data_IF_436077581713
#
_entry.id   IF_436077581713
#
_cell.length_a   1.000
_cell.length_b   1.000
_cell.length_c   1.000
_cell.angle_alpha   90.00
_cell.angle_beta   90.00
_cell.angle_gamma   90.00
#
_symmetry.space_group_name_H-M   'P 1'
#
loop_
_entity.id
_entity.type
_entity.pdbx_description
1 polymer ?
#
# COMPACT_ATOMS: atom_id res chain seq x y z
N UNK A 1 37.86 -7.95 -11.65
CA UNK A 1 39.11 -6.91 -12.56
C UNK A 1 38.63 -7.33 -13.82
N UNK A 2 38.67 -5.78 -14.25
CA UNK A 2 39.09 -5.90 -15.84
C UNK A 2 40.57 -7.29 -16.03
N UNK A 3 40.30 -8.02 -17.51
CA UNK A 3 41.45 -8.73 -18.01
C UNK A 3 41.43 -8.56 -19.34
N UNK A 4 43.18 -8.64 -19.67
CA UNK A 4 43.56 -8.68 -21.12
C UNK A 4 44.38 -9.91 -21.35
N UNK A 5 44.44 -10.40 -22.08
CA UNK A 5 45.25 -11.66 -22.93
C UNK A 5 46.86 -10.84 -22.32
N UNK A 6 47.88 -11.57 -22.24
CA UNK A 6 49.05 -11.93 -21.96
C UNK A 6 49.75 -11.89 -23.61
N UNK A 7 50.30 -10.85 -24.16
CA UNK A 7 51.07 -10.82 -25.20
C UNK A 7 52.23 -11.77 -25.20
N UNK A 8 52.73 -12.16 -24.17
CA UNK A 8 53.78 -13.40 -24.37
C UNK A 8 52.87 -14.81 -24.08
N UNK A 9 52.67 -14.99 -23.65
CA UNK A 9 51.84 -16.34 -22.93
C UNK A 9 50.31 -16.79 -23.40
N UNK A 10 49.45 -15.44 -23.63
CA UNK A 10 48.22 -15.44 -24.06
C UNK A 10 46.92 -15.60 -22.95
N UNK A 11 47.42 -15.90 -21.92
CA UNK A 11 46.41 -15.94 -20.34
C UNK A 11 46.08 -14.52 -20.11
N UNK A 12 44.52 -15.04 -20.20
CA UNK A 12 44.29 -13.38 -19.23
C UNK A 12 44.96 -12.98 -17.57
N UNK A 13 45.33 -11.45 -18.08
CA UNK A 13 46.19 -10.96 -16.94
C UNK A 13 45.08 -10.11 -16.49
N UNK A 14 45.08 -9.45 -15.16
CA UNK A 14 44.40 -8.19 -14.80
C UNK A 14 44.89 -6.72 -15.61
N UNK A 15 43.92 -6.16 -16.11
CA UNK A 15 44.70 -5.07 -16.53
C UNK A 15 43.37 -3.77 -15.29
N UNK A 16 44.47 -2.35 -15.40
CA UNK A 16 43.52 -1.41 -14.56
C UNK A 16 43.51 -0.11 -15.37
N UNK A 17 42.37 0.05 -14.95
CA UNK A 17 42.03 1.90 -15.86
C UNK A 17 42.89 2.77 -15.01
N UNK A 18 43.33 3.01 -13.55
CA UNK A 18 44.07 3.43 -13.03
C UNK A 18 45.44 4.08 -13.71
N UNK A 19 45.49 2.65 -14.19
CA UNK A 19 47.31 2.59 -15.10
C UNK A 19 47.12 1.70 -16.53
N UNK A 20 46.90 2.71 -17.39
CA UNK A 20 46.18 1.93 -18.67
C UNK A 20 47.54 1.53 -19.76
N UNK A 21 48.72 1.59 -18.86
CA UNK A 21 50.08 1.34 -19.78
C UNK A 21 50.58 0.46 -19.03
N UNK A 22 50.00 -0.08 -17.96
CA UNK A 22 50.49 -1.46 -17.43
C UNK A 22 49.66 -2.57 -17.33
N UNK A 23 50.58 -3.96 -17.76
CA UNK A 23 50.26 -5.15 -17.38
C UNK A 23 50.90 -5.53 -17.16
N UNK A 24 50.71 -6.72 -16.36
CA UNK A 24 51.59 -7.78 -15.10
C UNK A 24 50.54 -8.79 -15.47
N UNK A 25 51.66 -10.11 -16.11
CA UNK A 25 50.79 -11.12 -16.24
C UNK A 25 51.41 -12.50 -14.87
N UNK A 26 50.49 -12.57 -13.79
CA UNK A 26 50.60 -13.84 -12.90
C UNK A 26 51.20 -14.78 -13.29
N UNK A 27 51.58 -15.42 -14.50
CA UNK A 27 51.68 -16.90 -15.08
C UNK A 27 52.67 -16.10 -15.84
N UNK A 28 53.25 -15.67 -16.46
CA UNK A 28 54.76 -15.57 -17.31
C UNK A 28 55.31 -14.92 -16.64
N UNK A 29 55.03 -13.93 -15.66
CA UNK A 29 55.86 -12.86 -14.79
C UNK A 29 56.34 -11.76 -16.01
N UNK A 30 55.36 -11.38 -17.17
CA UNK A 30 55.66 -10.66 -17.88
C UNK A 30 54.91 -9.06 -17.63
N UNK A 31 56.03 -7.87 -17.57
CA UNK A 31 55.28 -6.47 -17.26
C UNK A 31 55.49 -5.73 -18.18
N UNK A 32 54.80 -5.20 -18.98
CA UNK A 32 54.85 -3.85 -20.00
C UNK A 32 53.68 -3.45 -20.01
N UNK A 33 53.36 -2.89 -21.41
CA UNK A 33 52.16 -2.32 -21.86
C UNK A 33 50.81 -3.66 -22.46
N UNK A 34 49.66 -3.25 -22.07
CA UNK A 34 48.58 -4.24 -22.49
C UNK A 34 48.76 -4.13 -24.12
N UNK A 35 48.51 -5.22 -24.71
CA UNK A 35 48.77 -5.29 -26.19
C UNK A 35 47.68 -4.96 -27.25
N UNK A 36 48.48 -4.11 -28.38
CA UNK A 36 47.71 -3.66 -29.15
C UNK A 36 46.30 -2.31 -28.77
N UNK A 37 45.56 -3.17 -29.67
CA UNK A 37 43.93 -2.17 -29.33
C UNK A 37 43.73 -1.85 -27.61
N UNK A 38 43.99 -3.30 -26.67
CA UNK A 38 43.91 -3.28 -24.91
C UNK A 38 44.28 -1.61 -24.66
N UNK A 39 45.15 -1.29 -25.20
CA UNK A 39 46.03 -0.06 -24.66
C UNK A 39 45.22 0.96 -24.88
N UNK A 40 45.15 1.24 -26.17
CA UNK A 40 43.96 2.25 -26.94
C UNK A 40 42.65 2.14 -26.27
N UNK A 41 42.03 0.83 -25.99
CA UNK A 41 40.53 1.35 -25.12
C UNK A 41 41.06 1.67 -23.55
N UNK A 42 41.66 1.29 -23.35
CA UNK A 42 41.79 1.18 -21.27
C UNK A 42 42.13 2.86 -21.68
N UNK A 43 42.81 3.75 -22.52
CA UNK A 43 43.16 4.99 -22.77
C UNK A 43 41.87 5.55 -22.53
N UNK A 44 40.98 5.45 -23.61
CA UNK A 44 39.94 5.44 -23.96
C UNK A 44 39.17 6.01 -23.05
N UNK A 45 38.79 4.90 -22.13
CA UNK A 45 37.78 4.46 -21.11
C UNK A 45 38.23 5.32 -19.38
N UNK A 46 39.84 5.55 -19.82
CA UNK A 46 40.06 6.09 -18.52
C UNK A 46 40.14 7.50 -18.85
N UNK A 47 39.82 7.95 -20.52
CA UNK A 47 39.59 9.57 -20.75
C UNK A 47 38.03 9.76 -20.14
N UNK A 48 37.12 8.94 -20.56
CA UNK A 48 35.69 8.78 -19.96
C UNK A 48 35.45 9.06 -18.82
N UNK A 49 35.87 8.37 -17.89
CA UNK A 49 36.22 8.17 -16.73
C UNK A 49 36.24 9.46 -16.10
N UNK A 50 37.27 9.92 -16.45
CA UNK A 50 38.82 11.14 -15.79
C UNK A 50 36.87 12.61 -15.93
N UNK A 51 36.40 12.62 -17.41
CA UNK A 51 35.23 13.27 -17.33
C UNK A 51 34.22 13.71 -17.35
N UNK A 52 33.76 11.97 -16.88
CA UNK A 52 32.70 12.04 -16.11
C UNK A 52 32.29 12.54 -14.74
N UNK A 53 31.52 13.42 -14.49
CA UNK A 53 31.55 13.84 -12.82
C UNK A 53 31.52 13.15 -11.77
N UNK A 54 32.75 13.34 -10.93
CA UNK A 54 32.87 12.82 -9.39
C UNK A 54 31.96 12.10 -8.51
N UNK A 55 30.97 13.46 -8.61
CA UNK A 55 29.59 13.54 -7.98
C UNK A 55 28.83 12.93 -8.51
N UNK A 56 29.17 12.25 -9.45
CA UNK A 56 28.06 10.85 -10.20
C UNK A 56 28.56 9.57 -9.48
N UNK A 57 29.67 9.29 -8.91
CA UNK A 57 30.40 8.36 -8.74
C UNK A 57 30.25 7.69 -7.21
N UNK A 58 29.61 9.13 -6.28
CA UNK A 58 30.11 9.26 -4.91
C UNK A 58 28.37 8.83 -4.06
N UNK A 59 28.26 8.48 -3.13
CA UNK A 59 27.05 8.17 -2.06
C UNK A 59 26.89 8.91 -1.53
N UNK A 60 25.72 9.87 -1.23
CA UNK A 60 25.23 10.39 -0.38
C UNK A 60 25.60 9.73 1.38
N UNK A 61 25.31 11.00 2.21
CA UNK A 61 25.77 10.18 3.77
C UNK A 61 24.46 9.20 3.85
N UNK A 62 23.67 9.11 3.73
CA UNK A 62 22.17 8.51 3.79
C UNK A 62 22.21 7.43 3.04
N UNK A 63 22.60 7.28 1.74
CA UNK A 63 23.20 5.74 1.02
C UNK A 63 23.90 4.75 1.84
N UNK A 64 25.14 5.58 2.01
CA UNK A 64 25.92 4.84 2.78
C UNK A 64 25.45 4.37 3.54
N UNK A 65 25.18 5.21 4.83
CA UNK A 65 24.25 4.33 6.16
C UNK A 65 23.03 3.49 5.91
N UNK A 66 22.53 3.53 4.76
CA UNK A 66 21.32 2.64 4.36
C UNK A 66 21.91 1.03 3.90
N UNK A 67 23.23 1.32 3.14
CA UNK A 67 23.96 0.23 2.28
C UNK A 67 25.09 -0.42 3.66
N UNK A 68 25.57 0.08 4.75
CA UNK A 68 26.43 -0.32 5.89
C UNK A 68 25.18 -1.20 7.03
N UNK A 69 24.01 -0.22 7.02
CA UNK A 69 23.14 -1.16 8.65
C UNK A 69 21.80 -1.43 8.18
N UNK A 70 21.56 -2.66 8.06
CA UNK A 70 20.36 -3.38 7.95
C UNK A 70 19.35 -3.19 8.82
N UNK A 71 19.95 -2.39 9.72
CA UNK A 71 18.92 -2.17 10.80
C UNK A 71 18.60 -0.70 10.47
N UNK A 72 19.23 0.17 10.27
CA UNK A 72 19.01 1.54 9.49
C UNK A 72 17.79 1.26 8.47
N UNK A 73 18.03 0.60 7.65
CA UNK A 73 17.45 0.47 6.12
C UNK A 73 15.76 -0.47 6.85
N UNK A 74 15.91 -1.20 7.69
CA UNK A 74 14.83 -1.58 7.93
C UNK A 74 13.63 -0.75 8.58
N UNK A 75 14.64 0.26 9.38
CA UNK A 75 13.86 1.05 10.30
C UNK A 75 12.86 2.06 9.99
N UNK A 76 13.81 2.60 8.43
CA UNK A 76 13.06 3.86 7.95
C UNK A 76 12.30 2.85 6.71
N UNK A 77 12.23 1.74 6.76
CA UNK A 77 11.33 0.98 6.10
C UNK A 77 10.00 1.15 6.54
N UNK A 78 10.15 0.51 7.99
CA UNK A 78 8.64 0.38 8.81
C UNK A 78 7.87 1.77 9.41
N UNK A 79 9.03 2.52 9.87
CA UNK A 79 8.69 3.78 9.59
C UNK A 79 7.92 4.26 8.38
N UNK A 80 8.25 4.42 7.22
CA UNK A 80 7.37 4.80 5.88
C UNK A 80 5.77 3.76 6.19
N UNK A 81 6.19 2.33 6.48
CA UNK A 81 4.70 1.56 6.93
C UNK A 81 3.76 2.19 7.73
N UNK A 82 4.73 2.33 8.75
CA UNK A 82 3.47 2.96 10.15
C UNK A 82 3.07 4.37 9.40
N UNK A 83 4.17 5.28 9.06
CA UNK A 83 3.25 6.37 8.12
C UNK A 83 1.59 6.23 7.08
N UNK A 84 2.14 5.22 6.36
CA UNK A 84 0.52 5.06 5.84
C UNK A 84 -0.41 4.46 6.31
N UNK A 85 0.23 3.82 7.84
CA UNK A 85 -1.11 3.32 8.94
C UNK A 85 -1.95 4.12 9.80
N UNK A 86 -1.23 5.47 9.69
CA UNK A 86 -1.50 6.40 10.63
C UNK A 86 -2.87 7.14 10.56
N UNK A 87 -3.60 6.98 9.00
CA UNK A 87 -4.47 7.91 8.80
C UNK A 87 -5.83 6.72 9.21
N UNK A 88 -5.72 5.52 9.15
CA UNK A 88 -6.60 4.73 9.49
C UNK A 88 -6.44 4.17 10.53
N UNK A 89 -5.47 4.25 11.43
CA UNK A 89 -5.95 4.61 13.07
C UNK A 89 -6.72 5.61 13.28
N UNK A 90 -6.40 6.60 12.60
CA UNK A 90 -7.57 7.87 13.20
C UNK A 90 -8.88 7.94 12.85
N UNK A 91 -9.07 7.42 11.44
CA UNK A 91 -10.78 6.68 11.11
C UNK A 91 -11.39 5.79 12.21
N UNK A 92 -10.47 4.77 12.77
CA UNK A 92 -10.84 3.86 13.50
C UNK A 92 -10.93 4.62 14.87
N UNK A 93 -9.90 5.40 15.50
CA UNK A 93 -9.79 5.88 16.62
C UNK A 93 -11.44 6.75 16.34
N UNK A 94 -11.78 7.72 15.21
CA UNK A 94 -13.19 8.45 15.20
C UNK A 94 -13.87 7.62 15.12
N UNK A 95 -14.32 6.34 14.41
CA UNK A 95 -15.55 5.47 14.39
C UNK A 95 -16.05 4.84 15.93
N UNK A 96 -14.55 4.60 17.11
CA UNK A 96 -14.77 4.03 18.50
C UNK A 96 -15.53 5.27 19.02
N UNK A 97 -15.43 6.13 18.43
CA UNK A 97 -16.51 7.34 19.38
C UNK A 97 -18.10 7.53 18.90
N UNK A 98 -17.79 7.11 17.84
CA UNK A 98 -19.46 6.87 17.69
C UNK A 98 -20.59 6.39 18.34
N UNK A 99 -21.45 6.64 19.03
CA UNK A 99 -22.04 5.57 19.98
C UNK A 99 -23.30 5.18 19.43
N UNK A 100 -23.10 4.11 18.41
CA UNK A 100 -24.39 2.80 18.44
C UNK A 100 -23.78 1.80 17.10
N UNK A 101 -23.86 0.53 18.25
CA UNK A 101 -24.10 -0.68 17.37
C UNK A 101 -22.95 -2.18 18.28
N UNK A 102 -23.34 -2.78 18.51
CA UNK A 102 -22.43 -4.26 18.30
C UNK A 102 -21.37 -3.77 17.25
N UNK A 103 -20.45 -4.20 17.30
CA UNK A 103 -18.85 -4.03 16.65
C UNK A 103 -19.25 -4.44 15.18
N UNK A 104 -19.67 -3.83 14.35
CA UNK A 104 -19.90 -4.53 12.95
C UNK A 104 -19.18 -4.91 12.07
N UNK A 105 -19.44 -6.03 11.78
CA UNK A 105 -17.89 -6.39 11.13
C UNK A 105 -17.58 -6.08 10.35
N UNK A 106 -17.75 -4.94 9.09
CA UNK A 106 -17.75 -4.45 8.14
C UNK A 106 -16.78 -3.40 8.62
N UNK A 107 -17.27 -2.79 10.01
CA UNK A 107 -15.86 -2.09 11.09
C UNK A 107 -14.70 -2.37 11.30
N UNK A 108 -14.58 -3.80 11.70
CA UNK A 108 -13.81 -5.07 12.00
C UNK A 108 -13.06 -4.97 10.56
N UNK A 109 -14.02 -5.36 9.87
CA UNK A 109 -12.97 -5.57 8.05
C UNK A 109 -12.63 -4.44 7.91
N UNK A 110 -13.18 -3.36 7.98
CA UNK A 110 -12.13 -2.51 7.50
C UNK A 110 -11.15 -1.43 8.07
N UNK A 111 -11.29 -1.82 9.28
CA UNK A 111 -9.68 -1.50 10.50
C UNK A 111 -8.43 -2.70 9.98
N UNK A 112 -9.01 -4.26 9.75
CA UNK A 112 -7.87 -5.33 9.43
C UNK A 112 -7.87 -5.07 8.54
N UNK A 113 -8.38 -4.72 7.02
CA UNK A 113 -8.11 -5.03 5.95
C UNK A 113 -6.63 -4.06 5.68
N UNK A 114 -6.68 -2.59 5.74
CA UNK A 114 -5.58 -2.08 5.53
C UNK A 114 -4.18 -2.78 5.94
N UNK A 115 -4.64 -2.99 7.71
CA UNK A 115 -3.20 -3.68 8.08
C UNK A 115 -2.74 -4.62 7.78
N UNK A 116 -3.47 -5.71 7.26
CA UNK A 116 -3.09 -6.93 6.03
C UNK A 116 -2.70 -6.57 5.27
N UNK A 117 -3.13 -5.29 4.33
CA UNK A 117 -2.21 -5.12 2.93
C UNK A 117 -0.90 -4.43 3.41
N UNK A 118 -0.96 -3.42 4.67
CA UNK A 118 0.50 -3.24 4.66
C UNK A 118 1.25 -3.96 5.36
N UNK A 119 1.02 -5.31 6.48
CA UNK A 119 1.94 -6.43 6.95
C UNK A 119 2.71 -7.41 5.34
N UNK A 120 1.31 -7.64 4.55
CA UNK A 120 1.64 -8.50 3.69
C UNK A 120 2.43 -8.10 2.53
N UNK A 121 2.28 -6.96 1.67
CA UNK A 121 2.62 -6.31 1.00
C UNK A 121 3.93 -5.23 1.82
N UNK A 122 3.90 -5.32 2.84
CA UNK A 122 4.72 -4.57 3.75
C UNK A 122 6.19 -5.66 3.87
N UNK A 123 5.83 -7.15 4.07
CA UNK A 123 7.24 -7.96 3.78
C UNK A 123 7.89 -8.02 2.80
N UNK A 124 6.74 -8.14 1.79
CA UNK A 124 7.18 -8.62 0.24
C UNK A 124 8.33 -7.21 -0.31
N UNK A 125 7.76 -6.57 0.09
CA UNK A 125 8.86 -4.72 -0.20
C UNK A 125 9.73 -4.93 0.42
N UNK A 126 9.69 -5.47 1.83
CA UNK A 126 11.11 -5.41 2.38
C UNK A 126 11.97 -6.27 2.33
N UNK A 127 11.78 -7.55 1.72
CA UNK A 127 12.19 -8.49 1.24
C UNK A 127 13.11 -7.89 -0.24
N UNK A 128 11.86 -7.56 -0.96
CA UNK A 128 12.90 -7.10 -2.52
C UNK A 128 13.75 -5.69 -1.91
N UNK A 129 13.27 -4.81 -0.93
CA UNK A 129 14.23 -4.31 -0.77
C UNK A 129 15.82 -4.57 -0.47
N UNK A 130 15.53 -5.82 0.87
CA UNK A 130 16.99 -6.61 1.21
C UNK A 130 17.41 -7.13 -0.45
N UNK A 131 16.68 -7.60 -1.13
CA UNK A 131 17.39 -8.16 -2.37
C UNK A 131 18.00 -6.93 -3.39
N UNK A 132 17.69 -6.06 -3.20
CA UNK A 132 17.74 -5.15 -4.40
C UNK A 132 19.32 -3.95 -3.89
N UNK A 133 19.37 -4.23 -2.43
CA UNK A 133 20.41 -3.33 -1.96
C UNK A 133 21.60 -4.47 -1.46
N UNK A 134 21.40 -5.89 -1.60
CA UNK A 134 22.57 -6.67 -1.81
C UNK A 134 22.99 -6.82 -3.05
N UNK A 135 22.19 -6.24 -4.12
CA UNK A 135 22.55 -6.65 -5.28
C UNK A 135 23.49 -5.27 -5.67
N UNK A 136 23.17 -3.68 -5.10
CA UNK A 136 24.12 -2.84 -4.88
C UNK A 136 25.01 -2.78 -4.01
N UNK A 137 24.97 -3.39 -2.92
CA UNK A 137 26.27 -3.63 -2.65
C UNK A 137 27.04 -4.66 -3.21
N UNK A 138 26.84 -5.94 -3.59
CA UNK A 138 27.98 -6.47 -4.83
C UNK A 138 28.30 -5.55 -5.80
N UNK A 139 28.08 -4.57 -6.25
CA UNK A 139 27.96 -3.96 -7.02
C UNK A 139 29.15 -3.03 -6.86
N UNK A 140 28.63 -2.33 -5.54
CA UNK A 140 29.56 -0.99 -4.84
C UNK A 140 30.91 -1.93 -4.18
N UNK A 141 31.15 -3.16 -3.90
CA UNK A 141 32.09 -3.57 -3.53
C UNK A 141 33.58 -3.11 -4.24
N UNK A 142 34.28 -3.36 -3.49
CA UNK A 142 35.66 -3.12 -3.79
C UNK A 142 35.94 -4.92 -4.28
N UNK A 143 36.75 -5.21 -5.32
CA UNK A 143 37.49 -6.06 -5.54
C UNK A 143 38.26 -6.93 -4.30
N UNK A 144 38.36 -8.06 -3.85
CA UNK A 144 39.10 -8.93 -3.12
C UNK A 144 40.87 -8.32 -3.24
N UNK A 145 41.50 -8.58 -2.59
CA UNK A 145 42.87 -8.58 -2.58
C UNK A 145 43.58 -10.11 -3.08
N UNK A 146 44.13 -9.95 -3.42
CA UNK A 146 44.26 -10.99 -4.74
C UNK A 146 45.44 -12.17 -3.47
N UNK A 147 45.55 -11.85 -2.57
CA UNK A 147 46.21 -12.27 -1.20
C UNK A 147 46.30 -11.55 0.08
N UNK A 148 46.16 -12.24 1.16
CA UNK A 148 45.90 -11.61 2.41
C UNK A 148 46.75 -11.02 2.46
N UNK A 149 46.43 -9.50 3.07
CA UNK A 149 47.47 -8.10 3.49
C UNK A 149 47.70 -7.64 2.40
N UNK A 150 47.65 -7.92 1.14
CA UNK A 150 47.05 -7.00 0.08
C UNK A 150 46.28 -6.00 0.16
N UNK A 151 45.68 -4.81 -0.65
CA UNK A 151 45.04 -3.63 -0.72
C UNK A 151 44.06 -4.33 -1.55
N UNK A 152 43.00 -3.88 -1.02
CA UNK A 152 41.60 -4.70 -1.94
C UNK A 152 41.77 -3.39 -2.81
N UNK A 153 41.01 -3.84 -4.46
CA UNK A 153 41.18 -2.44 -5.73
C UNK A 153 40.00 -2.01 -5.54
N UNK A 154 40.08 -1.04 -6.47
CA UNK A 154 38.55 -0.08 -6.89
C UNK A 154 37.40 -1.00 -7.51
N UNK A 155 36.24 -1.07 -7.40
CA UNK A 155 35.49 -1.62 -8.17
C UNK A 155 35.09 -0.86 -9.64
N UNK A 156 35.32 0.55 -10.09
CA UNK A 156 35.44 0.79 -10.84
C UNK A 156 37.14 1.42 -11.89
N UNK A 157 37.88 1.57 -11.54
CA UNK A 157 39.13 1.82 -12.20
C UNK A 157 40.16 0.58 -11.80
N UNK A 158 39.60 -0.22 -10.65
CA UNK A 158 41.13 -1.36 -10.55
C UNK A 158 42.17 -0.72 -9.57
N UNK A 159 41.99 0.63 -9.95
CA UNK A 159 43.16 0.97 -9.13
C UNK A 159 43.68 0.65 -7.31
N UNK A 160 44.52 0.86 -6.14
CA UNK A 160 45.05 0.27 -5.01
C UNK A 160 43.53 0.99 -4.10
N UNK A 161 43.29 0.70 -3.31
CA UNK A 161 42.37 1.42 -2.34
C UNK A 161 43.30 1.28 -1.11
N UNK A 162 43.39 2.60 -0.05
CA UNK A 162 43.76 2.74 0.76
C UNK A 162 43.37 1.85 2.09
N UNK A 163 44.31 1.15 2.59
CA UNK A 163 43.46 -0.03 4.11
C UNK A 163 43.58 1.02 5.10
N UNK A 164 42.37 0.94 5.59
CA UNK A 164 41.49 1.35 5.82
C UNK A 164 40.80 0.45 6.95
N UNK A 165 41.22 0.50 8.37
CA UNK A 165 40.60 -0.80 9.31
C UNK A 165 39.14 -0.68 9.74
N UNK A 166 38.72 0.61 9.49
CA UNK A 166 37.58 0.55 10.52
C UNK A 166 35.97 1.34 9.47
N UNK A 167 36.66 1.47 7.92
CA UNK A 167 35.65 2.46 7.17
C UNK A 167 34.94 1.32 6.21
N UNK A 168 33.88 1.34 6.42
CA UNK A 168 32.64 0.42 5.39
C UNK A 168 32.90 0.85 4.18
N UNK A 169 33.47 1.67 3.84
CA UNK A 169 33.29 2.99 3.04
C UNK A 169 34.85 3.77 2.40
N UNK A 170 35.44 3.00 1.68
CA UNK A 170 36.73 3.77 0.81
C UNK A 170 36.51 4.72 -0.41
N UNK A 171 36.99 5.82 -0.64
CA UNK A 171 37.36 6.73 -1.88
C UNK A 171 38.67 6.00 -2.26
N UNK A 172 38.32 5.95 -3.71
CA UNK A 172 39.39 6.00 -4.46
C UNK A 172 39.84 6.88 -4.81
N UNK A 173 41.87 7.22 -4.62
CA UNK A 173 42.11 8.58 -4.65
C UNK A 173 42.18 9.09 -6.54
N UNK A 174 42.01 7.44 -7.53
CA UNK A 174 42.19 8.17 -8.62
C UNK A 174 41.19 8.28 -9.36
N UNK A 175 40.11 7.81 -9.01
CA UNK A 175 38.59 7.99 -9.68
C UNK A 175 37.61 8.71 -9.00
N UNK A 176 38.21 7.90 -7.67
CA UNK A 176 36.72 9.42 -6.46
C UNK A 176 35.69 8.13 -6.44
N UNK A 177 35.69 6.97 -7.16
CA UNK A 177 34.20 6.39 -6.44
C UNK A 177 34.47 5.98 -4.99
N UNK A 178 32.72 5.86 -4.82
CA UNK A 178 33.00 5.12 -3.31
C UNK A 178 32.86 3.75 -3.30
N UNK A 179 34.00 2.72 -2.34
CA UNK A 179 33.98 1.77 -2.17
C UNK A 179 33.44 0.67 -1.39
N UNK A 180 32.61 -0.50 -1.47
CA UNK A 180 32.20 -0.61 -0.11
C UNK A 180 33.13 -1.71 0.15
N UNK A 181 34.42 -1.55 1.29
CA UNK A 181 35.23 -2.64 2.05
C UNK A 181 34.97 -3.75 3.56
N UNK A 182 33.49 -3.74 3.16
CA UNK A 182 33.04 -4.53 4.20
C UNK A 182 33.37 -5.87 4.53
N UNK A 183 34.23 -6.40 5.76
CA UNK A 183 34.61 -7.49 5.27
C UNK A 183 33.66 -8.57 4.69
N UNK A 184 32.45 -8.78 5.72
CA UNK A 184 31.53 -9.56 5.46
C UNK A 184 31.02 -9.83 3.43
N UNK A 185 30.98 -8.14 2.96
CA UNK A 185 30.91 -8.03 1.74
C UNK A 185 31.83 -9.09 0.87
N UNK A 186 32.98 -8.90 1.09
CA UNK A 186 34.11 -9.21 0.71
C UNK A 186 34.37 -10.99 0.46
N UNK A 187 33.96 -11.45 1.99
CA UNK A 187 33.95 -12.51 1.86
C UNK A 187 33.11 -13.34 0.98
N UNK A 188 31.86 -13.02 1.02
CA UNK A 188 30.47 -13.23 0.32
C UNK A 188 30.44 -13.44 -0.58
N UNK A 189 31.38 -12.44 -1.48
CA UNK A 189 31.73 -12.04 -3.04
C UNK A 189 33.08 -13.08 -3.29
N UNK A 190 34.16 -13.27 -2.54
CA UNK A 190 34.96 -14.26 -3.04
C UNK A 190 34.35 -15.79 -3.39
N UNK A 191 33.57 -16.00 -2.42
CA UNK A 191 32.95 -17.18 -2.55
C UNK A 191 32.23 -17.55 -4.13
N UNK A 192 31.25 -16.35 -4.14
CA UNK A 192 30.73 -15.90 -5.49
C UNK A 192 31.35 -15.62 -6.82
N UNK A 193 32.21 -15.33 -6.67
CA UNK A 193 32.79 -14.82 -7.95
C UNK A 193 34.00 -16.39 -8.31
N UNK A 194 33.84 -17.17 -7.49
CA UNK A 194 34.90 -18.33 -7.97
C UNK A 194 34.17 -18.72 -8.98
N UNK A 195 33.17 -18.50 -9.64
CA UNK A 195 31.67 -19.01 -10.52
C UNK A 195 31.24 -18.68 -11.42
N UNK A 196 32.28 -17.44 -11.91
CA UNK A 196 31.04 -16.32 -13.26
C UNK A 196 32.33 -15.60 -13.83
N UNK A 197 32.74 -15.59 -14.98
CA UNK A 197 33.61 -15.40 -15.57
C UNK A 197 33.74 -15.91 -17.26
N UNK A 198 32.27 -15.35 -17.90
CA UNK A 198 32.36 -15.42 -19.14
C UNK A 198 31.59 -14.42 -19.97
N UNK A 199 31.48 -12.97 -19.29
CA UNK A 199 30.29 -11.96 -20.40
C UNK A 199 30.90 -10.77 -19.55
N UNK A 200 31.60 -10.13 -20.86
CA UNK A 200 32.37 -8.78 -20.46
C UNK A 200 32.38 -7.77 -21.12
N UNK A 201 32.09 -7.71 -22.24
CA UNK A 201 32.45 -6.31 -22.98
C UNK A 201 30.53 -5.61 -22.76
N UNK A 202 29.43 -6.02 -22.44
CA UNK A 202 28.09 -5.57 -22.12
C UNK A 202 28.23 -4.48 -20.99
N UNK A 203 28.89 -5.08 -20.20
CA UNK A 203 28.81 -4.67 -18.87
C UNK A 203 28.99 -3.19 -18.08
N UNK A 204 30.28 -3.00 -18.51
CA UNK A 204 30.97 -1.60 -17.98
C UNK A 204 30.32 -0.47 -18.19
N UNK A 205 29.43 -0.40 -19.50
CA UNK A 205 28.79 1.05 -19.79
C UNK A 205 27.44 0.97 -19.07
N UNK A 206 26.95 -0.64 -18.60
CA UNK A 206 25.69 -0.51 -18.07
C UNK A 206 25.99 -0.29 -16.50
N UNK A 207 26.64 -0.87 -15.50
CA UNK A 207 27.20 -0.44 -14.11
C UNK A 207 27.29 0.49 -13.88
N UNK A 208 27.76 1.46 -14.37
CA UNK A 208 28.07 3.23 -13.99
C UNK A 208 26.80 3.63 -13.76
N UNK A 209 25.63 3.02 -14.65
CA UNK A 209 24.02 4.19 -14.75
C UNK A 209 23.27 3.01 -14.04
N UNK A 210 23.57 2.02 -13.97
CA UNK A 210 22.88 1.41 -12.92
C UNK A 210 22.61 1.44 -10.95
N UNK A 211 23.60 1.70 -11.06
CA UNK A 211 23.64 1.80 -9.64
C UNK A 211 22.94 3.49 -8.92
N UNK A 212 22.97 4.14 -9.32
CA UNK A 212 21.38 5.64 -9.25
C UNK A 212 20.73 4.72 -10.04
N UNK A 213 20.16 4.23 -11.48
CA UNK A 213 19.32 4.20 -11.92
C UNK A 213 18.15 3.18 -10.79
N UNK A 214 18.98 2.16 -10.36
CA UNK A 214 18.26 0.94 -9.63
C UNK A 214 17.54 1.64 -8.13
N UNK A 215 18.89 2.17 -7.80
CA UNK A 215 17.95 2.80 -6.78
C UNK A 215 16.70 3.90 -6.77
N UNK A 216 16.37 4.64 -8.08
CA UNK A 216 15.51 5.60 -8.53
C UNK A 216 14.11 4.54 -8.40
N UNK A 217 14.62 3.65 -9.67
CA UNK A 217 13.65 2.42 -9.47
C UNK A 217 13.32 1.54 -8.23
N UNK A 218 14.36 1.38 -7.12
CA UNK A 218 13.50 0.70 -6.14
C UNK A 218 12.97 1.90 -5.11
N UNK A 219 12.80 3.01 -5.30
CA UNK A 219 12.09 4.14 -4.96
C UNK A 219 11.13 4.32 -5.64
N UNK A 220 10.42 4.21 -7.11
CA UNK A 220 9.86 4.33 -7.99
C UNK A 220 9.13 3.18 -8.21
N UNK A 221 9.45 1.97 -8.09
CA UNK A 221 9.13 0.81 -7.69
C UNK A 221 8.23 0.31 -6.47
N UNK A 222 9.14 0.97 -5.67
CA UNK A 222 7.91 1.14 -4.12
C UNK A 222 7.16 2.21 -5.05
N UNK A 223 5.94 1.81 -5.50
CA UNK A 223 4.98 2.73 -5.99
C UNK A 223 4.19 3.12 -5.04
N UNK A 224 4.59 3.88 -3.92
CA UNK A 224 4.14 4.92 -2.87
C UNK A 224 3.05 5.53 -3.58
N UNK A 225 2.73 5.74 -4.62
CA UNK A 225 1.51 6.47 -5.79
C UNK A 225 0.20 5.18 -5.17
N UNK A 226 0.46 4.17 -5.70
CA UNK A 226 -0.52 2.86 -5.92
C UNK A 226 -0.87 2.46 -4.17
N UNK A 227 0.45 2.45 -3.43
CA UNK A 227 0.03 1.74 -2.33
C UNK A 227 -0.54 2.90 -1.52
N UNK A 228 -0.65 4.03 -1.42
CA UNK A 228 -1.07 5.27 -0.72
C UNK A 228 -2.54 5.79 -1.07
N UNK A 229 -2.29 5.71 -2.50
CA UNK A 229 -3.59 6.33 -2.90
C UNK A 229 -5.04 5.61 -2.54
N UNK A 230 -4.43 3.98 -3.14
CA UNK A 230 -5.41 3.02 -3.11
C UNK A 230 -6.34 3.13 -1.69
N UNK A 231 -5.87 2.92 -0.42
CA UNK A 231 -6.14 2.61 0.92
C UNK A 231 -7.21 4.08 1.27
N UNK A 232 -6.43 5.29 0.77
CA UNK A 232 -6.56 6.40 0.90
C UNK A 232 -7.72 6.86 0.20
N UNK A 233 -8.13 6.26 -0.96
CA UNK A 233 -9.31 6.26 -1.63
C UNK A 233 -10.42 6.11 -1.21
N UNK A 234 -10.05 4.20 -0.61
CA UNK A 234 -11.04 3.37 0.42
C UNK A 234 -11.32 4.37 1.63
N UNK A 235 -10.92 4.70 2.07
CA UNK A 235 -10.80 5.70 3.48
C UNK A 235 -11.71 6.88 3.49
N UNK A 236 -11.76 7.69 2.00
CA UNK A 236 -12.37 8.64 1.77
C UNK A 236 -13.44 8.28 1.32
N UNK A 237 -13.90 6.87 0.71
CA UNK A 237 -14.96 6.43 0.10
C UNK A 237 -15.94 6.25 1.04
N UNK A 238 -15.43 5.50 2.58
CA UNK A 238 -15.96 4.91 3.32
C UNK A 238 -16.29 6.11 4.26
N UNK A 239 -15.60 7.20 4.60
CA UNK A 239 -15.66 8.11 5.13
C UNK A 239 -16.82 9.31 4.69
N UNK A 240 -16.74 9.28 3.16
CA UNK A 240 -18.13 10.33 2.85
C UNK A 240 -19.15 9.15 2.50
N UNK A 241 -19.50 7.69 2.24
CA UNK A 241 -20.51 7.00 2.59
C UNK A 241 -20.90 6.52 3.82
N UNK A 242 -20.07 7.02 5.39
CA UNK A 242 -20.90 6.84 6.51
C UNK A 242 -21.17 7.97 7.01
N UNK A 243 -20.80 9.01 6.59
CA UNK A 243 -21.35 10.49 6.41
C UNK A 243 -22.62 11.11 5.67
N UNK A 244 -22.51 10.59 4.44
CA UNK A 244 -23.82 10.57 3.74
C UNK A 244 -24.88 9.52 4.16
N UNK A 245 -24.67 8.29 4.97
CA UNK A 245 -25.70 7.60 5.94
C UNK A 245 -26.10 8.28 7.42
N UNK A 246 -25.18 9.20 7.53
CA UNK A 246 -25.70 10.04 8.76
C UNK A 246 -26.62 11.17 8.80
N UNK A 247 -26.39 11.55 7.24
CA UNK A 247 -27.18 13.07 7.23
C UNK A 247 -28.52 13.11 7.62
N UNK A 248 -29.04 13.32 8.23
CA UNK A 248 -30.57 13.96 8.55
C UNK A 248 -31.17 14.69 7.36
N UNK A 249 -31.94 13.69 6.39
CA UNK A 249 -33.27 14.40 5.51
C UNK A 249 -34.41 14.25 6.05
N UNK A 250 -34.70 15.59 4.89
CA UNK A 250 -36.49 15.48 4.90
C UNK A 250 -37.02 14.08 5.02
N UNK A 251 -38.08 13.58 5.57
CA UNK A 251 -38.31 11.89 4.81
C UNK A 251 -38.93 12.01 3.40
N UNK A 252 -38.68 10.92 2.67
CA UNK A 252 -38.97 10.55 1.47
C UNK A 252 -40.08 10.50 1.56
N UNK A 253 -40.88 11.18 0.73
CA UNK A 253 -42.36 10.90 0.28
C UNK A 253 -42.66 10.17 -0.38
N UNK A 254 -41.96 9.66 -1.38
CA UNK A 254 -41.94 8.59 -2.36
C UNK A 254 -41.77 7.06 -1.79
N UNK A 255 -41.66 6.89 -0.30
CA UNK A 255 -41.14 5.72 0.41
C UNK A 255 -42.47 5.19 0.95
N UNK A 256 -43.59 4.24 0.09
CA UNK A 256 -44.73 3.71 0.79
C UNK A 256 -44.10 2.21 1.94
N UNK A 257 -45.73 2.38 2.34
CA UNK A 257 -45.46 1.62 3.23
C UNK A 257 -46.32 1.01 3.86
N UNK A 258 -46.75 -0.40 4.79
CA UNK A 258 -47.97 -0.98 5.05
C UNK A 258 -48.37 -1.64 6.17
N UNK A 259 -48.87 -1.98 6.42
CA UNK A 259 -49.38 -2.94 7.77
C UNK A 259 -49.36 -3.96 7.32
N UNK A 260 -48.51 -4.82 8.37
CA UNK A 260 -48.27 -6.11 8.39
C UNK A 260 -49.27 -7.18 9.28
N UNK A 261 -50.08 -7.85 9.72
CA UNK A 261 -50.08 -8.74 10.81
C UNK A 261 -49.27 -9.59 11.17
N UNK A 262 -48.65 -9.64 12.22
CA UNK A 262 -47.50 -10.41 13.06
C UNK A 262 -47.64 -11.19 14.47
N UNK A 263 -47.01 -11.88 14.63
CA UNK A 263 -47.40 -12.46 16.04
C UNK A 263 -47.51 -11.28 17.21
N UNK A 264 -46.09 -10.13 17.02
CA UNK A 264 -46.40 -8.69 17.77
C UNK A 264 -47.28 -7.74 17.22
N UNK A 265 -48.45 -8.19 16.66
CA UNK A 265 -49.34 -7.19 16.66
C UNK A 265 -49.02 -6.65 15.32
N UNK A 266 -49.58 -5.62 14.74
CA UNK A 266 -49.54 -5.03 13.30
C UNK A 266 -48.80 -3.86 13.06
N UNK A 267 -47.51 -4.58 12.05
CA UNK A 267 -46.17 -4.07 12.36
C UNK A 267 -46.10 -3.46 11.07
N UNK A 268 -45.00 -2.73 10.79
CA UNK A 268 -44.84 -1.29 9.76
C UNK A 268 -43.59 -1.92 9.14
N UNK A 269 -43.77 -2.64 7.46
CA UNK A 269 -42.88 -3.21 6.34
C UNK A 269 -42.98 -1.62 5.76
N UNK A 270 -41.62 -1.71 4.77
CA UNK A 270 -41.22 -1.29 3.27
C UNK A 270 -42.35 -2.52 2.27
N UNK A 271 -42.54 -0.95 1.43
CA UNK A 271 -43.27 -1.39 -0.10
C UNK A 271 -41.52 -1.33 -0.96
N UNK A 272 -41.41 -2.58 -1.64
CA UNK A 272 -40.28 -2.69 -2.41
C UNK A 272 -40.29 -2.02 -4.08
N UNK A 273 -41.64 -2.29 -4.13
CA UNK A 273 -42.25 -2.34 -5.58
C UNK A 273 -43.63 -2.90 -5.85
N UNK A 274 -43.77 -2.92 -7.59
CA UNK A 274 -44.78 -3.90 -7.64
C UNK A 274 -44.38 -4.81 -8.87
N UNK A 275 -44.52 -5.67 -8.75
CA UNK A 275 -44.06 -7.26 -9.72
C UNK A 275 -44.88 -7.88 -10.19
N UNK A 276 -45.77 -7.55 -11.18
CA UNK A 276 -46.78 -7.91 -11.66
C UNK A 276 -47.87 -7.98 -10.79
N UNK A 277 -48.45 -6.53 -10.35
CA UNK A 277 -49.18 -6.04 -9.60
C UNK A 277 -49.69 -6.46 -8.15
N UNK A 278 -48.28 -7.10 -7.75
CA UNK A 278 -48.22 -7.72 -6.63
C UNK A 278 -47.20 -6.65 -6.02
N UNK A 279 -47.43 -6.00 -4.37
CA UNK A 279 -46.62 -5.36 -3.68
C UNK A 279 -45.71 -6.46 -3.33
N UNK A 280 -44.41 -6.30 -3.29
CA UNK A 280 -42.92 -6.68 -2.77
C UNK A 280 -43.08 -6.14 -1.56
N UNK A 281 -43.74 -6.94 0.00
CA UNK A 281 -43.43 -6.47 1.07
C UNK A 281 -42.06 -6.94 2.14
N UNK A 282 -41.45 -6.44 2.51
CA UNK A 282 -40.21 -7.04 3.36
C UNK A 282 -40.26 -7.17 4.65
N UNK A 283 -41.00 -8.06 5.34
CA UNK A 283 -41.27 -8.09 6.84
C UNK A 283 -39.89 -8.82 7.46
N UNK A 284 -38.75 -8.28 8.10
CA UNK A 284 -37.88 -8.50 8.64
C UNK A 284 -38.49 -9.23 9.80
N UNK A 285 -37.73 -10.30 10.27
CA UNK A 285 -37.25 -11.46 11.37
C UNK A 285 -35.89 -10.66 12.25
N UNK A 286 -36.31 -8.71 12.47
CA UNK A 286 -34.94 -8.18 12.83
C UNK A 286 -34.10 -8.46 13.80
N UNK A 287 -34.56 -9.45 14.76
CA UNK A 287 -33.76 -9.74 15.30
C UNK A 287 -32.98 -10.98 15.73
N UNK A 288 -32.82 -11.18 13.94
CA UNK A 288 -32.13 -12.44 13.63
C UNK A 288 -31.91 -12.35 12.02
N UNK A 289 -31.92 -11.41 11.62
CA UNK A 289 -31.40 -11.14 10.45
C UNK A 289 -31.74 -11.45 8.98
N UNK A 290 -32.96 -12.18 9.27
CA UNK A 290 -33.89 -13.09 8.06
C UNK A 290 -34.56 -12.23 7.29
N UNK A 291 -34.94 -11.55 6.21
CA UNK A 291 -35.80 -10.86 5.70
C UNK A 291 -36.48 -11.93 4.69
N UNK A 292 -37.73 -12.21 5.19
CA UNK A 292 -39.23 -12.74 4.47
C UNK A 292 -39.27 -11.74 3.68
N UNK A 293 -39.55 -12.14 1.92
CA UNK A 293 -40.37 -10.96 0.55
C UNK A 293 -41.59 -11.80 0.78
N UNK A 294 -42.78 -11.42 1.47
CA UNK A 294 -43.81 -11.46 1.03
C UNK A 294 -44.85 -11.04 -0.21
N UNK A 295 -45.29 -11.44 -1.28
CA UNK A 295 -46.01 -10.69 -2.15
C UNK A 295 -47.40 -10.89 -1.97
N UNK A 296 -48.09 -9.94 -2.05
CA UNK A 296 -49.51 -9.73 -2.15
C UNK A 296 -50.07 -8.89 -3.39
N UNK A 297 -51.47 -8.55 -3.65
CA UNK A 297 -52.21 -8.15 -4.21
C UNK A 297 -51.75 -6.70 -3.87
N UNK A 298 -51.76 -5.38 -4.63
CA UNK A 298 -51.56 -3.76 -4.04
C UNK A 298 -53.09 -3.88 -3.88
N UNK A 299 -54.54 -3.77 -4.41
CA UNK A 299 -55.93 -3.82 -3.53
C UNK A 299 -55.95 -4.43 -2.40
N UNK A 300 -55.20 -5.18 -1.92
CA UNK A 300 -54.98 -5.76 -0.76
C UNK A 300 -54.23 -5.15 0.67
N UNK A 301 -53.60 -4.42 0.32
CA UNK A 301 -52.47 -3.55 1.32
C UNK A 301 -52.79 -2.35 1.25
N UNK A 302 -53.35 -2.24 2.03
CA UNK A 302 -53.89 -0.54 2.90
C UNK A 302 -51.71 0.22 3.39
N UNK A 303 -51.53 0.74 2.11
CA UNK A 303 -50.28 1.43 1.95
C UNK A 303 -50.10 3.01 2.56
N UNK A 304 -49.44 3.13 2.76
CA UNK A 304 -49.55 4.81 3.99
C UNK A 304 -47.76 5.44 3.78
N UNK A 305 -47.54 6.76 3.78
CA UNK A 305 -46.69 7.13 3.80
C UNK A 305 -45.77 7.83 5.31
N UNK A 306 -44.76 7.45 5.60
CA UNK A 306 -44.12 7.30 7.01
C UNK A 306 -44.07 8.69 7.38
N UNK A 307 -44.87 9.90 6.83
CA UNK A 307 -45.09 11.12 7.49
C UNK A 307 -46.77 10.67 8.14
N UNK A 308 -47.76 9.62 8.16
CA UNK A 308 -48.61 9.22 8.75
C UNK A 308 -48.04 8.77 10.29
N UNK A 309 -47.39 8.53 10.08
CA UNK A 309 -46.91 8.17 11.67
C UNK A 309 -46.58 8.81 12.54
N UNK A 310 -46.56 10.72 12.13
CA UNK A 310 -45.97 11.52 13.31
C UNK A 310 -47.21 11.72 14.89
N UNK A 311 -46.38 11.59 15.82
CA UNK A 311 -47.62 11.66 16.57
C UNK A 311 -48.05 10.78 17.25
N UNK A 312 -47.78 9.54 16.70
CA UNK A 312 -48.68 7.98 16.61
C UNK A 312 -48.09 7.57 17.89
N UNK A 313 -48.34 6.30 18.99
CA UNK A 313 -47.58 5.57 19.58
C UNK A 313 -47.42 4.07 19.07
N UNK A 314 -46.09 4.20 18.88
CA UNK A 314 -45.61 2.97 18.54
C UNK A 314 -45.15 1.92 19.14
N UNK A 315 -44.55 0.38 19.38
CA UNK A 315 -43.95 -0.50 20.21
C UNK A 315 -42.62 -0.85 19.27
N UNK A 316 -41.50 -0.48 19.68
CA UNK A 316 -40.20 -0.92 19.66
C UNK A 316 -39.38 -1.89 20.64
N UNK A 317 -39.06 -3.35 19.96
CA UNK A 317 -38.44 -3.65 21.19
C UNK A 317 -38.92 -4.24 22.59
N UNK A 318 -40.73 -3.81 22.37
CA UNK A 318 -41.69 -4.36 23.23
C UNK A 318 -41.87 -2.88 24.61
N UNK A 319 -41.17 -1.60 24.04
CA UNK A 319 -41.52 -0.29 24.33
C UNK A 319 -42.25 0.47 23.96
N UNK A 320 -43.45 0.76 24.39
CA UNK A 320 -44.64 1.92 23.65
C UNK A 320 -43.37 3.29 23.77
N UNK A 321 -43.46 4.33 22.79
CA UNK A 321 -42.82 4.98 22.79
C UNK A 321 -43.83 5.95 21.40
N UNK A 322 -43.93 7.42 21.87
CA UNK A 322 -44.73 8.41 20.30
C UNK A 322 -43.73 8.66 19.54
N UNK A 323 -43.66 8.74 18.46
CA UNK A 323 -43.36 8.94 17.46
C UNK A 323 -43.04 10.54 17.22
N UNK A 324 -42.27 11.31 17.48
CA UNK A 324 -41.88 13.04 18.21
C UNK A 324 -41.53 13.24 16.43
N UNK A 325 -40.63 12.94 15.96
CA UNK A 325 -40.00 13.32 14.38
C UNK A 325 -40.03 12.22 13.37
N UNK A 326 -39.92 12.38 12.26
CA UNK A 326 -39.66 11.77 11.28
C UNK A 326 -38.44 11.80 10.21
N UNK A 327 -37.51 11.57 10.24
CA UNK A 327 -36.33 11.77 8.85
C UNK A 327 -35.72 11.24 7.82
N UNK A 328 -35.20 11.09 6.71
CA UNK A 328 -34.91 10.47 5.97
C UNK A 328 -33.42 10.02 6.50
N UNK A 329 -32.89 8.87 5.53
CA UNK A 329 -31.36 8.91 5.41
C UNK A 329 -30.74 8.94 4.47
N UNK A 330 -29.84 9.44 3.82
CA UNK A 330 -29.22 9.74 2.59
C UNK A 330 -28.84 9.06 1.81
N UNK A 331 -28.14 7.90 2.41
CA UNK A 331 -27.93 6.77 1.42
C UNK A 331 -28.57 5.90 1.11
N UNK A 332 -29.62 5.68 1.92
CA UNK A 332 -30.65 3.63 2.09
C UNK A 332 -31.56 4.91 1.54
N UNK A 333 -32.32 5.62 1.63
CA UNK A 333 -33.81 6.31 1.19
C UNK A 333 -34.47 5.71 2.01
N UNK A 334 -34.29 5.49 3.50
CA UNK A 334 -35.46 4.74 4.06
C UNK A 334 -35.16 6.10 5.24
N UNK A 335 -36.35 5.99 6.28
CA UNK A 335 -36.98 6.95 6.68
C UNK A 335 -36.94 6.19 8.27
N UNK A 336 -36.60 7.10 9.37
CA UNK A 336 -36.23 6.91 10.62
C UNK A 336 -36.94 7.54 11.09
N UNK A 337 -37.88 7.40 12.78
CA UNK A 337 -38.53 7.53 13.42
C UNK A 337 -37.74 8.06 14.85
N UNK A 338 -37.90 9.14 14.86
CA UNK A 338 -37.26 9.22 16.66
C UNK A 338 -38.39 9.65 17.71
N UNK A 339 -38.56 8.38 18.32
CA UNK A 339 -39.46 8.04 19.52
C UNK A 339 -39.23 9.02 20.67
N UNK A 340 -40.04 9.32 21.12
CA UNK A 340 -39.86 10.59 22.53
C UNK A 340 -39.06 9.37 23.69
N UNK A 341 -38.24 9.86 24.08
CA UNK A 341 -37.39 9.70 25.63
C UNK A 341 -36.39 8.26 24.76
N UNK A 342 -36.59 8.02 23.75
CA UNK A 342 -35.20 7.07 22.55
C UNK A 342 -34.32 7.90 22.33
N UNK A 343 -32.99 7.53 22.68
CA UNK A 343 -31.67 8.41 22.40
C UNK A 343 -31.50 8.06 21.10
N UNK A 344 -32.02 7.24 20.08
CA UNK A 344 -31.74 7.01 18.70
C UNK A 344 -32.77 7.03 17.81
N UNK A 345 -32.91 7.20 16.52
CA UNK A 345 -33.97 7.11 15.83
C UNK A 345 -33.93 5.58 15.40
N UNK A 346 -35.34 4.89 15.39
CA UNK A 346 -35.48 3.51 14.80
C UNK A 346 -36.08 4.08 13.47
N UNK A 347 -35.52 2.74 12.66
CA UNK A 347 -35.85 2.45 11.41
C UNK A 347 -37.89 2.53 11.43
N UNK A 348 -38.05 2.97 10.51
CA UNK A 348 -39.50 3.04 10.19
C UNK A 348 -40.50 1.35 9.96
N UNK A 349 -39.78 0.59 9.73
CA UNK A 349 -40.11 -0.55 9.27
C UNK A 349 -39.81 -2.18 10.57
N UNK A 350 -38.99 -1.25 11.49
CA UNK A 350 -38.90 -1.94 12.76
C UNK A 350 -39.64 -1.50 13.64
N UNK A 351 -40.81 -1.03 13.92
CA UNK A 351 -41.68 -0.86 14.32
C UNK A 351 -43.23 -1.34 14.07
N UNK A 352 -44.21 -1.65 15.92
CA UNK A 352 -44.94 -1.70 15.48
C UNK A 352 -46.08 -0.71 16.06
N UNK A 353 -47.56 -1.08 15.59
CA UNK A 353 -48.85 0.12 16.57
C UNK A 353 -49.12 -0.72 17.74
N UNK A 354 -48.74 0.65 18.71
CA UNK A 354 -49.34 -0.09 20.02
C UNK A 354 -50.35 -0.41 20.20
N UNK A 355 -51.17 -1.27 21.22
CA UNK A 355 -52.51 -1.83 21.12
C UNK A 355 -53.21 -0.19 21.29
N UNK A 356 -54.45 -0.62 20.16
CA UNK A 356 -55.91 0.68 19.94
C UNK A 356 -55.57 1.56 19.51
N UNK A 357 -53.79 2.01 18.93
CA UNK A 357 -53.71 2.69 18.08
C UNK A 357 -54.34 2.80 16.63
N UNK A 358 -55.14 3.55 16.33
CA UNK A 358 -55.74 4.31 15.05
C UNK A 358 -54.84 3.69 13.58
N UNK A 359 -55.48 2.72 12.68
CA UNK A 359 -54.61 2.91 11.16
C UNK A 359 -54.08 4.23 10.62
N UNK A 360 -52.69 4.06 10.47
CA UNK A 360 -52.18 5.64 9.79
C UNK A 360 -53.50 5.93 8.41
N UNK A 361 -53.88 6.87 8.13
CA UNK A 361 -54.72 7.07 7.36
C UNK A 361 -53.95 7.17 5.84
N UNK A 362 -54.81 6.60 4.73
CA UNK A 362 -54.00 6.86 2.96
C UNK A 362 -53.20 7.93 3.21
N UNK A 363 -52.23 7.46 2.21
CA UNK A 363 -51.88 8.87 1.38
C UNK A 363 -52.96 9.58 0.72
N UNK A 364 -53.20 10.80 0.73
CA UNK A 364 -53.89 11.70 -0.02
C UNK A 364 -53.31 11.61 -1.32
N UNK A 365 -54.43 11.26 -2.13
CA UNK A 365 -53.92 11.41 -3.93
C UNK A 365 -53.45 12.74 -4.04
N UNK A 366 -52.12 12.52 -4.10
CA UNK A 366 -51.26 13.98 -5.06
C UNK A 366 -51.80 14.13 -6.18
N UNK A 367 -52.60 15.05 -6.34
CA UNK A 367 -53.03 15.86 -7.86
C UNK A 367 -51.75 16.30 -8.10
N UNK A 368 -51.34 15.37 -8.95
CA UNK A 368 -50.53 15.74 -10.27
C UNK A 368 -50.64 17.03 -10.74
N UNK A 369 -50.39 18.68 -10.51
CA UNK A 369 -50.74 19.76 -11.24
C UNK A 369 -49.88 19.05 -12.53
N UNK A 370 -50.69 18.77 -13.61
CA UNK A 370 -50.13 18.99 -14.76
C UNK A 370 -49.77 20.47 -15.23
#
# INVERSE_FOLDING_TARGET
MYAARCPECGRPGPVQLAAPDRFACGACGYRGAPPGQASAQLREAASILTRTDARRRQLSTFQRRLLTSDLFGTLVYLAACAAVLLPFAGCFALSAFTPGGPVDWAALLMCATPVLVVLTFGASGLLFLRSRLARVRAQLAAFPPPTPGAPAACHVCGGPLAATSDAAFVRCAFCRADNLVSPRVLAALGDARARVLEDFTGEVGRRSAIARQAFRSALRGLGLGALVAAPLACCLGASVFSVMNNIETEPYEDAEYALVDAPAGRCVTRVRGLVGGNVSLVTGDWARGASVTTRRPRAEVPVFRAAALAGMRVRHEGREARVARITGTGGTGENRLHLEGAPRAVPVQDVCLADGAPSPAPPIPVRHRR
#
